data_IF_172796688896
#
_entry.id   IF_172796688896
#
_cell.length_a   1.000
_cell.length_b   1.000
_cell.length_c   1.000
_cell.angle_alpha   90.00
_cell.angle_beta   90.00
_cell.angle_gamma   90.00
#
_symmetry.space_group_name_H-M   'P 1'
#
loop_
_entity.id
_entity.type
_entity.pdbx_description
1 polymer ?
#
# COMPACT_ATOMS: atom_id res chain seq x y z
N UNK A 1 -23.98 -18.81 -3.21
CA UNK A 1 -22.22 -19.01 -2.87
C UNK A 1 -21.92 -17.48 -3.27
N UNK A 2 -21.40 -16.58 -2.33
CA UNK A 2 -20.65 -15.13 -2.62
C UNK A 2 -19.62 -15.31 -3.63
N UNK A 3 -20.27 -14.34 -4.69
CA UNK A 3 -19.56 -13.86 -5.41
C UNK A 3 -17.95 -13.70 -5.04
N UNK A 4 -17.86 -13.17 -4.21
CA UNK A 4 -15.81 -12.87 -3.70
C UNK A 4 -15.53 -14.35 -3.04
N UNK A 5 -16.27 -15.33 -2.91
CA UNK A 5 -15.80 -16.60 -2.04
C UNK A 5 -15.22 -17.47 -3.29
N UNK A 6 -15.84 -17.17 -4.18
CA UNK A 6 -15.98 -18.44 -5.57
C UNK A 6 -14.12 -17.55 -6.09
N UNK A 7 -14.07 -16.37 -6.38
CA UNK A 7 -13.14 -15.78 -6.82
C UNK A 7 -12.16 -15.78 -6.36
N UNK A 8 -11.46 -15.96 -4.83
CA UNK A 8 -10.75 -15.90 -4.09
C UNK A 8 -10.58 -17.71 -4.32
N UNK A 9 -11.40 -18.09 -3.89
CA UNK A 9 -11.23 -19.91 -4.13
C UNK A 9 -10.42 -20.08 -5.81
N UNK A 10 -10.69 -19.94 -6.56
CA UNK A 10 -10.54 -19.70 -7.63
C UNK A 10 -8.72 -19.42 -8.26
N UNK A 11 -8.49 -18.53 -7.49
CA UNK A 11 -7.03 -18.08 -7.48
C UNK A 11 -6.16 -18.69 -6.42
N UNK A 12 -6.77 -18.66 -5.29
CA UNK A 12 -5.91 -19.90 -4.37
C UNK A 12 -5.30 -20.94 -5.26
N UNK A 13 -6.56 -21.99 -5.94
CA UNK A 13 -6.39 -22.88 -6.53
C UNK A 13 -5.05 -22.94 -7.71
N UNK A 14 -5.10 -21.31 -8.32
CA UNK A 14 -4.65 -20.71 -8.98
C UNK A 14 -3.01 -21.05 -8.66
N UNK A 15 -3.08 -20.35 -7.82
CA UNK A 15 -1.75 -20.03 -7.14
C UNK A 15 -1.07 -21.32 -6.18
N UNK A 16 -1.77 -22.34 -6.49
CA UNK A 16 -1.10 -23.54 -5.59
C UNK A 16 -0.81 -24.60 -7.33
N UNK A 17 -1.85 -24.65 -8.06
CA UNK A 17 -1.77 -25.54 -9.47
C UNK A 17 -0.40 -24.77 -10.28
N UNK A 18 0.32 -23.70 -10.11
CA UNK A 18 1.12 -22.87 -11.03
C UNK A 18 2.11 -22.64 -9.98
N UNK A 19 2.10 -23.12 -8.93
CA UNK A 19 3.15 -22.68 -8.02
C UNK A 19 3.65 -21.33 -8.35
N UNK A 20 2.85 -20.15 -7.97
CA UNK A 20 3.01 -19.23 -8.21
C UNK A 20 2.48 -18.41 -7.04
N UNK A 21 3.12 -16.90 -6.79
CA UNK A 21 2.87 -16.36 -5.87
C UNK A 21 1.22 -14.97 -6.39
N UNK A 22 0.16 -15.33 -5.58
CA UNK A 22 -0.51 -14.42 -6.00
C UNK A 22 -0.98 -12.99 -5.12
N UNK A 23 -0.67 -11.74 -5.74
CA UNK A 23 -0.73 -10.73 -4.72
C UNK A 23 -2.00 -9.69 -5.84
N UNK A 24 -3.11 -9.62 -4.74
CA UNK A 24 -4.50 -9.04 -5.04
C UNK A 24 -4.40 -8.01 -4.02
N UNK A 25 -4.89 -6.65 -4.82
CA UNK A 25 -4.75 -4.97 -4.63
C UNK A 25 -6.17 -4.80 -4.38
N UNK A 26 -6.67 -4.48 -3.20
CA UNK A 26 -7.90 -3.76 -2.73
C UNK A 26 -8.17 -2.63 -2.01
N UNK A 27 -9.12 -1.92 -2.77
CA UNK A 27 -9.04 -0.75 -1.97
C UNK A 27 -10.21 -0.67 -0.92
N UNK A 28 -9.97 0.22 0.05
CA UNK A 28 -10.85 -0.29 1.74
C UNK A 28 -11.79 1.23 0.95
N UNK A 29 -13.01 0.90 1.43
CA UNK A 29 -13.75 1.54 1.54
C UNK A 29 -13.70 2.94 2.36
N UNK A 30 -14.35 4.24 1.88
CA UNK A 30 -13.71 5.58 2.71
C UNK A 30 -13.63 5.45 4.47
N UNK A 31 -12.69 5.93 4.80
CA UNK A 31 -12.46 5.69 6.50
C UNK A 31 -12.80 6.78 6.53
N UNK A 32 -14.19 6.98 7.55
CA UNK A 32 -14.71 8.06 8.45
C UNK A 32 -13.33 8.76 9.65
N UNK A 33 -13.23 10.06 9.38
CA UNK A 33 -12.21 10.74 9.81
C UNK A 33 -13.09 10.79 11.76
N UNK A 34 -12.11 10.99 12.64
CA UNK A 34 -12.65 10.47 13.67
C UNK A 34 -13.63 11.93 13.98
N UNK A 35 -14.77 12.15 14.43
CA UNK A 35 -15.41 13.03 14.43
C UNK A 35 -15.01 14.23 15.93
N UNK A 36 -13.85 14.21 16.76
CA UNK A 36 -13.64 14.38 18.20
C UNK A 36 -12.32 15.35 17.37
N UNK A 37 -11.20 14.69 16.71
CA UNK A 37 -9.72 15.50 16.56
C UNK A 37 -9.88 15.56 14.86
N UNK A 38 -10.79 15.32 14.01
CA UNK A 38 -10.54 15.07 13.07
C UNK A 38 -9.38 14.51 11.95
N UNK A 39 -8.63 13.49 13.42
CA UNK A 39 -7.96 12.73 12.72
C UNK A 39 -8.37 11.32 11.78
N UNK A 40 -7.39 10.90 10.69
CA UNK A 40 -8.24 9.91 9.74
C UNK A 40 -7.73 8.80 10.83
N UNK A 41 -8.72 7.84 11.26
CA UNK A 41 -8.20 6.73 11.64
C UNK A 41 -7.61 5.84 10.46
N UNK A 42 -6.41 5.06 11.34
CA UNK A 42 -5.47 4.09 10.30
C UNK A 42 -6.65 3.04 9.43
N UNK A 43 -6.30 2.66 8.32
CA UNK A 43 -6.91 1.61 7.19
C UNK A 43 -6.48 0.12 7.66
N UNK A 44 -7.87 -0.78 8.40
CA UNK A 44 -7.68 -2.10 8.49
C UNK A 44 -7.74 -3.15 7.04
N UNK A 45 -7.51 -4.42 7.86
CA UNK A 45 -7.70 -5.25 6.85
C UNK A 45 -9.40 -5.39 6.70
N UNK A 46 -10.49 -5.32 7.75
CA UNK A 46 -11.49 -4.83 7.79
C UNK A 46 -12.15 -3.89 6.88
N UNK A 47 -11.68 -2.67 6.43
CA UNK A 47 -12.12 -1.54 5.82
C UNK A 47 -12.30 -2.57 4.37
N UNK A 48 -12.13 -3.62 3.67
CA UNK A 48 -12.26 -3.56 2.61
C UNK A 48 -13.76 -4.65 2.86
N UNK A 49 -14.65 -4.05 1.85
CA UNK A 49 -16.20 -4.62 1.46
C UNK A 49 -16.03 -6.26 0.63
N UNK A 50 -16.80 -6.89 1.64
CA UNK A 50 -16.59 -8.20 1.88
C UNK A 50 -15.47 -8.81 2.67
N UNK A 51 -14.88 -8.03 3.56
CA UNK A 51 -13.18 -8.19 4.25
C UNK A 51 -13.31 -9.02 4.77
N UNK A 52 -14.41 -10.23 5.40
CA UNK A 52 -14.32 -11.33 6.50
C UNK A 52 -13.74 -12.29 5.16
N UNK A 53 -13.93 -12.65 4.15
CA UNK A 53 -13.64 -13.50 2.96
C UNK A 53 -11.87 -13.08 2.68
N UNK A 54 -11.87 -11.90 2.34
CA UNK A 54 -10.35 -11.37 1.81
C UNK A 54 -9.77 -12.02 3.49
N UNK A 55 -9.92 -11.46 4.70
CA UNK A 55 -9.26 -11.98 5.84
C UNK A 55 -9.08 -13.57 5.71
N UNK A 56 -10.10 -14.37 5.89
CA UNK A 56 -10.32 -16.02 6.14
C UNK A 56 -9.43 -16.46 5.07
N UNK A 57 -9.59 -16.17 3.90
CA UNK A 57 -8.88 -16.71 2.74
C UNK A 57 -7.38 -16.16 2.17
N UNK A 58 -6.82 -14.97 2.58
CA UNK A 58 -5.58 -15.09 2.19
C UNK A 58 -4.69 -15.62 3.01
N UNK A 59 -3.43 -15.86 2.86
CA UNK A 59 -2.10 -16.09 4.17
C UNK A 59 -1.10 -15.33 4.02
N UNK A 60 -1.40 -14.06 3.62
CA UNK A 60 -0.84 -12.53 4.49
C UNK A 60 -2.01 -11.71 3.99
N UNK A 61 -2.00 -10.42 4.64
CA UNK A 61 -2.69 -9.29 4.48
C UNK A 61 -2.04 -8.33 4.96
N UNK A 62 -1.45 -7.23 3.94
CA UNK A 62 -0.61 -6.15 4.62
C UNK A 62 -1.47 -5.01 3.75
N UNK A 63 -1.66 -4.02 4.66
CA UNK A 63 -2.07 -2.79 4.64
C UNK A 63 -1.30 -1.80 4.48
N UNK A 64 -0.93 -1.15 2.87
CA UNK A 64 -0.36 0.32 2.95
C UNK A 64 -1.13 1.65 3.12
N UNK A 65 -1.05 2.44 4.28
CA UNK A 65 -1.34 3.46 4.41
C UNK A 65 -0.66 4.60 4.33
N UNK A 66 -0.86 6.02 3.97
CA UNK A 66 0.23 6.75 3.57
C UNK A 66 -0.35 8.23 4.44
N UNK A 67 0.62 8.38 4.97
CA UNK A 67 0.69 10.10 5.36
C UNK A 67 1.19 10.98 4.51
N UNK A 68 0.52 11.47 3.43
CA UNK A 68 1.01 12.56 2.66
C UNK A 68 1.47 13.66 3.46
N UNK A 69 1.32 14.06 4.52
CA UNK A 69 1.92 15.36 5.66
C UNK A 69 3.18 15.09 5.70
N UNK A 70 3.63 13.59 5.76
CA UNK A 70 4.81 13.21 6.29
C UNK A 70 5.45 12.94 5.37
N UNK A 71 4.93 12.42 4.49
CA UNK A 71 5.05 11.77 2.97
C UNK A 71 5.84 10.04 4.02
N UNK A 72 5.38 9.67 4.19
CA UNK A 72 5.69 8.01 5.23
C UNK A 72 4.67 7.40 4.62
N UNK A 73 5.15 6.20 4.22
CA UNK A 73 4.32 4.59 3.59
C UNK A 73 4.37 4.14 4.57
N UNK A 74 3.47 3.87 5.12
CA UNK A 74 3.45 2.61 6.69
C UNK A 74 2.74 1.57 6.36
N UNK A 75 3.41 0.29 6.04
CA UNK A 75 3.00 -0.93 5.60
C UNK A 75 2.95 -1.70 7.28
N UNK A 76 1.45 -2.29 7.05
CA UNK A 76 0.85 -2.57 8.48
C UNK A 76 1.03 -4.21 8.33
N UNK A 77 1.40 -4.95 8.85
CA UNK A 77 1.52 -6.67 8.52
C UNK A 77 0.32 -6.89 9.52
N UNK A 78 -0.63 -6.86 8.77
CA UNK A 78 -2.29 -7.53 9.72
C UNK A 78 -2.26 -8.98 9.91
N UNK A 79 -1.72 -10.15 8.88
CA UNK A 79 -2.24 -11.00 9.09
C UNK A 79 -0.53 -12.07 8.26
N UNK A 80 -0.41 -13.05 8.93
CA UNK A 80 1.08 -13.95 8.70
C UNK A 80 0.34 -15.72 8.88
N UNK A 81 -0.41 -16.27 7.72
CA UNK A 81 -0.97 -17.75 8.23
C UNK A 81 0.42 -18.55 9.21
N UNK A 82 1.47 -18.65 8.34
CA UNK A 82 2.32 -19.56 8.77
C UNK A 82 3.30 -18.89 9.57
N UNK A 83 3.45 -19.25 11.28
CA UNK A 83 3.97 -18.18 12.24
C UNK A 83 5.68 -18.39 11.76
N UNK A 84 6.00 -19.28 11.18
CA UNK A 84 7.31 -19.54 11.00
C UNK A 84 8.22 -18.52 9.52
N UNK A 85 7.08 -17.80 8.75
CA UNK A 85 7.66 -17.37 8.00
C UNK A 85 7.31 -15.53 8.27
N UNK A 86 7.17 -15.35 9.62
CA UNK A 86 7.11 -13.79 9.94
C UNK A 86 6.02 -13.79 10.94
N UNK A 87 5.49 -12.53 11.42
CA UNK A 87 4.91 -11.80 12.92
C UNK A 87 4.06 -11.31 12.17
N UNK A 88 2.75 -11.45 12.63
CA UNK A 88 1.31 -10.00 12.24
C UNK A 88 1.61 -9.19 13.66
N UNK A 89 0.79 -8.25 13.35
CA UNK A 89 1.09 -6.72 13.74
C UNK A 89 2.54 -6.42 13.89
N UNK A 90 3.00 -6.24 12.99
CA UNK A 90 4.13 -5.51 12.50
C UNK A 90 3.99 -3.99 11.50
N UNK A 91 5.01 -3.39 11.76
CA UNK A 91 4.71 -2.58 10.49
C UNK A 91 6.16 -1.96 10.39
N UNK A 92 5.90 -1.58 9.09
CA UNK A 92 7.62 -0.94 8.48
C UNK A 92 7.70 0.42 7.50
N UNK A 93 7.95 1.06 7.62
CA UNK A 93 7.79 2.67 7.54
C UNK A 93 9.22 2.84 6.44
N UNK A 94 8.50 3.80 5.19
CA UNK A 94 9.34 4.05 4.26
C UNK A 94 8.88 5.27 3.47
N UNK A 95 9.73 6.26 3.31
CA UNK A 95 9.81 7.90 2.82
C UNK A 95 9.52 7.97 1.38
N UNK A 96 8.97 8.30 0.70
CA UNK A 96 9.11 8.34 -0.99
C UNK A 96 9.66 9.34 -1.44
N UNK A 97 10.71 9.37 -2.26
CA UNK A 97 12.11 9.86 -2.94
C UNK A 97 11.19 10.61 -4.29
N UNK A 98 10.93 12.05 -4.16
CA UNK A 98 9.74 12.01 -5.36
C UNK A 98 11.00 12.84 -6.92
N UNK A 99 12.30 12.57 -6.19
CA UNK A 99 13.40 12.84 -7.45
C UNK A 99 13.59 11.53 -8.36
N UNK A 100 13.32 10.31 -7.65
CA UNK A 100 13.63 8.79 -8.47
C UNK A 100 12.68 8.00 -8.42
N UNK A 101 11.41 8.35 -7.92
CA UNK A 101 10.20 7.08 -7.48
C UNK A 101 10.67 6.51 -6.57
N UNK A 102 11.75 6.20 -5.58
CA UNK A 102 11.59 5.16 -4.80
C UNK A 102 11.69 5.25 -3.75
N UNK A 103 11.43 4.44 -2.63
CA UNK A 103 10.87 4.32 -1.59
C UNK A 103 12.32 3.98 -0.30
N UNK A 104 12.55 4.93 0.48
CA UNK A 104 13.35 4.51 1.39
C UNK A 104 12.98 4.07 2.61
N UNK A 105 13.82 2.98 3.27
CA UNK A 105 13.42 3.27 4.84
C UNK A 105 13.72 4.09 5.56
N UNK A 106 12.68 3.86 6.83
CA UNK A 106 12.80 4.82 7.61
C UNK A 106 12.05 4.51 9.22
N UNK A 107 13.24 4.38 10.14
CA UNK A 107 12.94 3.96 11.47
C UNK A 107 12.94 5.17 12.35
N UNK A 108 12.11 5.39 13.62
CA UNK A 108 11.06 6.08 14.27
C UNK A 108 11.77 7.47 13.71
N UNK A 109 10.91 7.91 12.21
CA UNK A 109 11.42 9.51 11.68
C UNK A 109 12.54 9.33 11.04
N UNK A 110 13.64 8.35 11.31
CA UNK A 110 14.75 8.64 11.03
C UNK A 110 14.71 8.34 9.34
N UNK A 111 15.15 8.95 8.03
CA UNK A 111 15.49 8.81 6.74
C UNK A 111 16.80 7.71 6.67
N UNK A 112 16.94 6.90 6.13
CA UNK A 112 17.76 6.18 5.69
C UNK A 112 18.28 6.66 3.96
N UNK A 113 18.62 7.15 3.75
CA UNK A 113 18.96 7.50 1.70
C UNK A 113 20.21 6.45 1.58
N UNK A 114 20.16 5.69 0.82
CA UNK A 114 21.37 5.20 0.33
C UNK A 114 22.38 6.10 -0.16
N UNK A 115 24.04 5.83 0.27
CA UNK A 115 24.63 6.05 -0.45
C UNK A 115 24.78 7.45 -1.82
N UNK A 116 24.60 8.72 -1.80
CA UNK A 116 24.84 9.45 -2.75
C UNK A 116 23.35 9.83 -3.20
N UNK A 117 22.02 9.23 -3.07
CA UNK A 117 20.91 9.82 -3.02
C UNK A 117 20.62 10.67 -2.11
N UNK A 118 20.18 12.18 -2.47
CA UNK A 118 19.13 12.90 -1.92
C UNK A 118 17.89 13.03 -2.12
N UNK A 119 17.23 13.14 -1.05
CA UNK A 119 15.30 13.77 -0.74
C UNK A 119 15.20 14.43 -1.57
N UNK A 120 14.41 14.15 -2.33
CA UNK A 120 13.37 15.59 -3.22
C UNK A 120 12.88 16.35 -2.47
N UNK A 121 12.30 17.26 -2.77
CA UNK A 121 11.63 18.62 -1.87
C UNK A 121 10.26 17.99 -1.54
N UNK A 122 10.15 18.15 -0.43
CA UNK A 122 8.22 17.72 -0.08
C UNK A 122 7.35 18.31 -1.16
N UNK A 123 6.79 17.65 -2.03
CA UNK A 123 5.73 18.65 -2.84
C UNK A 123 4.55 18.37 -2.29
N UNK A 124 4.39 19.78 -1.20
CA UNK A 124 2.76 19.74 -0.24
C UNK A 124 1.50 20.03 -1.14
N UNK A 125 1.52 19.79 -2.17
CA UNK A 125 0.90 20.28 -3.36
C UNK A 125 0.45 18.96 -4.49
N UNK A 126 0.27 17.88 -4.24
CA UNK A 126 -0.64 17.12 -5.31
C UNK A 126 -1.24 17.86 -5.91
N UNK A 127 -0.51 18.61 -6.65
CA UNK A 127 -1.17 19.22 -8.09
C UNK A 127 -1.66 18.19 -8.96
N UNK A 128 -2.61 17.61 -9.19
CA UNK A 128 -3.07 16.59 -9.64
C UNK A 128 -3.38 16.44 -11.20
N UNK A 129 -2.98 17.74 -11.62
CA UNK A 129 -2.94 18.96 -12.98
C UNK A 129 -1.58 18.69 -13.52
N UNK A 130 -0.72 18.67 -12.37
CA UNK A 130 0.96 18.82 -13.31
C UNK A 130 1.34 17.10 -13.68
N UNK A 131 1.28 16.17 -13.54
CA UNK A 131 1.30 14.86 -13.71
C UNK A 131 0.76 14.77 -15.37
N UNK A 132 -0.52 14.74 -15.83
CA UNK A 132 -0.84 14.92 -16.93
C UNK A 132 -0.44 15.59 -17.98
N UNK A 133 0.64 16.76 -17.54
CA UNK A 133 1.07 17.98 -18.54
C UNK A 133 2.13 17.74 -18.64
N UNK A 134 2.69 16.98 -17.66
CA UNK A 134 4.37 16.45 -17.82
C UNK A 134 4.15 14.91 -18.71
N UNK A 135 3.35 14.15 -18.99
CA UNK A 135 2.82 13.04 -20.06
C UNK A 135 2.56 13.49 -21.15
N UNK A 136 1.58 14.31 -21.46
CA UNK A 136 1.51 15.04 -22.83
C UNK A 136 2.99 16.03 -23.53
N UNK A 137 4.25 16.49 -22.33
CA UNK A 137 5.15 16.86 -23.18
C UNK A 137 5.71 15.55 -23.62
N UNK A 138 6.24 14.83 -22.60
CA UNK A 138 6.44 13.19 -23.28
C UNK A 138 6.09 12.29 -24.26
N UNK A 139 4.61 12.59 -24.88
CA UNK A 139 4.59 11.92 -25.94
C UNK A 139 4.93 12.70 -26.81
N UNK A 140 4.91 14.05 -27.02
CA UNK A 140 5.31 14.81 -28.12
C UNK A 140 6.56 14.41 -28.61
N UNK A 141 7.73 13.49 -27.80
CA UNK A 141 9.16 12.94 -28.28
C UNK A 141 9.09 12.08 -29.09
N UNK A 142 8.10 11.03 -29.23
CA UNK A 142 8.00 9.99 -30.42
C UNK A 142 7.19 10.07 -31.38
N UNK A 143 6.80 11.31 -32.11
CA UNK A 143 6.29 11.49 -33.19
C UNK A 143 7.30 12.28 -34.15
#
# INVERSE_FOLDING_TARGET
MDYITDTLNKLGRFATRNQCLVILVAHPRKVNRNEKDGTRRRVEMNDINGSANFANMSDFCLVVDRNDTKQIATIYIEKVRFKHLGSAHTEAKFVYNHLNGRYWPCEEDVIHPPQGEQLGPVNTQFDNENWLKNNEEQGRLFE
#
